data_IF_722513382499
#
_entry.id   IF_722513382499
#
_cell.length_a   1.000
_cell.length_b   1.000
_cell.length_c   1.000
_cell.angle_alpha   90.00
_cell.angle_beta   90.00
_cell.angle_gamma   90.00
#
_symmetry.space_group_name_H-M   'P 1'
#
loop_
_entity.id
_entity.type
_entity.pdbx_description
1 polymer ?
#
# COMPACT_ATOMS: atom_id res chain seq x y z
N UNK A 1 9.69 -5.55 -10.97
CA UNK A 1 9.97 -7.54 -10.57
C UNK A 1 10.97 -6.76 -9.44
N UNK A 2 12.09 -7.24 -9.52
CA UNK A 2 13.09 -7.14 -8.09
C UNK A 2 12.75 -6.20 -7.18
N UNK A 3 12.32 -5.16 -7.26
CA UNK A 3 12.60 -4.20 -6.07
C UNK A 3 11.26 -4.82 -5.48
N UNK A 4 10.22 -5.32 -5.89
CA UNK A 4 8.83 -6.14 -5.61
C UNK A 4 8.85 -7.20 -4.73
N UNK A 5 9.70 -7.59 -5.39
CA UNK A 5 10.18 -9.51 -4.60
C UNK A 5 10.91 -8.60 -3.78
N UNK A 6 12.14 -8.30 -3.29
CA UNK A 6 12.72 -7.71 -2.36
C UNK A 6 11.64 -7.03 -1.33
N UNK A 7 11.35 -6.42 -1.85
CA UNK A 7 10.25 -5.70 -0.43
C UNK A 7 9.44 -6.49 -0.04
N UNK A 8 8.62 -7.47 -0.66
CA UNK A 8 7.77 -8.79 -0.28
C UNK A 8 8.67 -9.38 1.09
N UNK A 9 9.69 -9.83 0.30
CA UNK A 9 10.52 -10.67 1.18
C UNK A 9 11.22 -10.62 2.83
N UNK A 10 11.28 -9.14 2.71
CA UNK A 10 11.61 -8.71 3.87
C UNK A 10 10.63 -8.18 4.60
N UNK A 11 8.99 -8.26 4.17
CA UNK A 11 8.04 -8.26 5.62
C UNK A 11 7.31 -9.53 5.93
N UNK A 12 8.05 -10.48 4.98
CA UNK A 12 7.35 -11.71 5.29
C UNK A 12 7.77 -12.63 6.69
N UNK A 13 6.29 -12.71 7.25
CA UNK A 13 6.25 -13.34 8.83
C UNK A 13 5.85 -14.83 9.09
N UNK A 14 6.30 -15.50 9.94
CA UNK A 14 5.98 -16.79 10.25
C UNK A 14 5.18 -16.05 11.36
N UNK A 15 3.63 -16.09 11.79
CA UNK A 15 3.33 -16.31 12.56
C UNK A 15 2.25 -18.24 12.95
N UNK A 16 2.76 -18.28 14.02
CA UNK A 16 1.98 -19.62 13.93
C UNK A 16 1.77 -21.11 13.00
N UNK A 17 3.02 -20.86 12.64
CA UNK A 17 3.60 -21.81 11.35
C UNK A 17 2.57 -21.15 9.94
N UNK A 18 2.26 -20.29 9.90
CA UNK A 18 1.10 -19.58 8.58
C UNK A 18 1.93 -18.45 8.50
N UNK A 19 2.35 -18.65 6.90
CA UNK A 19 2.97 -16.90 6.37
C UNK A 19 2.25 -16.10 5.99
N UNK A 20 2.02 -14.65 6.89
CA UNK A 20 1.28 -13.74 7.01
C UNK A 20 2.55 -12.71 6.20
N UNK A 21 1.87 -11.96 5.51
CA UNK A 21 2.31 -11.02 4.50
C UNK A 21 1.34 -10.07 4.65
N UNK A 22 1.51 -8.81 4.98
CA UNK A 22 0.50 -7.44 4.87
C UNK A 22 0.93 -6.60 3.86
N UNK A 23 0.08 -6.12 2.81
CA UNK A 23 0.61 -5.58 2.05
C UNK A 23 1.32 -4.23 2.39
N UNK A 24 0.35 -3.74 3.50
CA UNK A 24 -0.03 -2.11 3.95
C UNK A 24 1.45 -1.68 4.65
N UNK A 25 1.79 -3.30 4.89
CA UNK A 25 3.61 -2.43 5.70
C UNK A 25 4.52 -2.01 4.73
N UNK A 26 4.26 -2.41 3.53
CA UNK A 26 4.73 -2.01 2.23
C UNK A 26 4.40 -0.66 1.97
N UNK A 27 5.72 0.56 2.20
CA UNK A 27 4.89 2.26 1.61
C UNK A 27 5.39 2.44 0.20
N UNK A 28 4.30 2.70 -0.59
CA UNK A 28 4.76 3.06 -2.14
C UNK A 28 4.82 4.79 -1.79
N UNK A 29 5.82 5.39 -2.17
CA UNK A 29 5.84 7.04 -2.08
C UNK A 29 6.20 7.17 -3.26
N UNK A 30 5.44 8.20 -4.29
CA UNK A 30 5.18 8.56 -5.18
C UNK A 30 5.90 9.96 -5.51
N UNK A 31 7.29 10.41 -6.42
CA UNK A 31 7.49 11.56 -6.62
C UNK A 31 7.63 11.93 -8.13
N UNK A 32 7.09 12.80 -8.68
CA UNK A 32 7.66 13.54 -10.05
C UNK A 32 8.95 13.82 -10.02
N UNK A 33 9.47 13.72 -11.04
CA UNK A 33 10.52 14.01 -11.53
C UNK A 33 11.90 13.12 -11.59
N UNK A 34 12.50 12.77 -12.40
CA UNK A 34 13.51 11.96 -13.07
C UNK A 34 13.07 10.93 -13.68
N UNK A 35 13.70 9.48 -14.06
CA UNK A 35 12.89 8.19 -14.57
C UNK A 35 12.54 7.08 -13.64
N UNK A 36 11.71 6.44 -14.24
CA UNK A 36 11.31 5.39 -13.58
C UNK A 36 12.44 4.26 -13.00
N UNK A 37 13.29 4.11 -13.30
CA UNK A 37 15.21 3.82 -13.71
C UNK A 37 15.44 4.04 -11.73
N UNK A 38 15.05 5.80 -11.95
CA UNK A 38 15.80 6.12 -10.28
C UNK A 38 14.80 5.67 -8.89
N UNK A 39 13.80 5.10 -9.13
CA UNK A 39 13.04 4.01 -8.12
C UNK A 39 14.14 3.75 -7.30
N UNK A 40 13.60 3.56 -6.11
CA UNK A 40 14.80 2.28 -5.52
C UNK A 40 13.57 2.30 -4.31
N UNK A 41 13.82 0.53 -3.41
CA UNK A 41 14.09 0.44 -2.39
C UNK A 41 14.36 0.85 -1.36
N UNK A 42 14.09 0.87 -0.36
CA UNK A 42 14.49 1.41 0.85
C UNK A 42 13.99 0.80 2.34
N UNK A 43 15.08 -0.04 2.45
CA UNK A 43 15.22 -0.67 3.73
C UNK A 43 14.79 -0.07 5.20
N UNK A 44 13.63 0.77 5.43
CA UNK A 44 13.03 1.84 6.22
C UNK A 44 11.85 2.21 5.57
N UNK A 45 11.95 3.46 5.92
CA UNK A 45 10.35 3.99 5.63
C UNK A 45 10.83 5.76 5.19
N UNK A 46 10.12 6.59 3.64
CA UNK A 46 10.02 7.79 3.46
C UNK A 46 9.02 8.71 4.16
N UNK A 47 9.20 9.73 4.63
CA UNK A 47 8.10 10.50 5.20
C UNK A 47 7.87 11.86 4.20
N UNK A 48 7.13 11.87 3.92
CA UNK A 48 6.50 13.40 2.86
C UNK A 48 7.00 14.49 3.89
N UNK A 49 7.67 14.75 4.48
CA UNK A 49 7.60 15.73 5.91
C UNK A 49 8.97 16.33 5.64
N UNK A 50 8.73 17.58 6.13
CA UNK A 50 10.64 18.37 6.59
C UNK A 50 10.48 18.54 8.06
N UNK A 51 11.47 18.70 8.26
CA UNK A 51 12.07 19.03 9.92
C UNK A 51 11.58 20.25 10.09
N UNK A 52 10.81 20.31 11.34
CA UNK A 52 10.38 21.46 11.66
C UNK A 52 11.28 23.02 11.84
N UNK A 53 12.64 22.79 12.22
CA UNK A 53 13.24 23.70 12.43
C UNK A 53 14.60 23.83 11.91
N UNK A 54 15.09 24.99 11.08
CA UNK A 54 15.97 24.93 9.99
C UNK A 54 17.19 24.77 10.31
N UNK A 55 17.78 24.71 11.59
CA UNK A 55 18.68 24.41 12.94
C UNK A 55 18.88 23.34 13.35
N UNK A 56 17.72 22.35 12.86
CA UNK A 56 17.92 21.20 13.35
C UNK A 56 19.08 20.12 12.46
N UNK A 57 19.19 18.99 12.70
CA UNK A 57 20.37 18.27 11.80
C UNK A 57 19.45 17.40 10.59
N UNK A 58 20.01 17.68 9.90
CA UNK A 58 19.51 17.14 8.63
C UNK A 58 20.13 15.85 8.10
N UNK A 59 21.01 15.55 8.82
CA UNK A 59 21.79 14.24 9.41
C UNK A 59 21.87 13.85 10.31
N UNK A 60 21.13 12.50 11.17
CA UNK A 60 21.31 11.91 11.75
C UNK A 60 21.77 10.45 11.96
N UNK A 61 23.39 10.32 12.43
CA UNK A 61 23.59 8.45 11.96
C UNK A 61 23.57 8.15 13.37
N UNK A 62 23.36 6.73 13.55
CA UNK A 62 22.76 6.12 14.67
C UNK A 62 21.66 6.35 15.33
N UNK A 63 20.80 6.82 14.70
CA UNK A 63 19.41 7.48 15.59
C UNK A 63 18.21 6.52 16.11
N UNK A 64 17.96 7.20 17.28
CA UNK A 64 17.49 6.62 18.13
C UNK A 64 16.07 7.50 18.40
N UNK A 65 15.36 6.58 18.21
CA UNK A 65 13.62 7.77 17.36
C UNK A 65 12.71 6.90 18.74
N UNK A 66 12.10 8.39 18.63
CA UNK A 66 11.15 8.42 19.65
C UNK A 66 9.80 8.79 18.50
N UNK A 67 8.30 7.89 19.02
CA UNK A 67 7.49 8.34 18.12
C UNK A 67 6.30 8.74 19.12
N UNK A 68 5.71 10.11 19.05
CA UNK A 68 5.05 10.36 20.08
C UNK A 68 3.65 10.89 19.20
N UNK A 69 2.59 10.10 19.97
CA UNK A 69 1.14 10.67 19.77
C UNK A 69 0.44 11.96 19.84
N UNK A 70 1.20 11.76 21.21
CA UNK A 70 0.67 13.53 21.95
C UNK A 70 1.64 14.39 21.04
N UNK A 71 0.88 15.85 21.27
CA UNK A 71 1.59 17.06 20.73
C UNK A 71 2.83 17.58 21.85
N UNK A 72 3.85 18.56 21.14
CA UNK A 72 5.05 19.16 22.19
C UNK A 72 4.64 20.52 22.68
N UNK A 73 3.15 20.13 22.96
CA UNK A 73 2.68 21.66 23.41
C UNK A 73 2.14 21.66 25.01
N UNK A 74 2.00 23.10 25.71
CA UNK A 74 1.37 23.23 27.08
C UNK A 74 0.04 22.54 26.65
N UNK A 75 -0.33 21.35 27.46
CA UNK A 75 -1.39 20.81 27.52
C UNK A 75 -2.69 21.78 28.25
N UNK A 76 -3.84 21.54 27.85
CA UNK A 76 -4.81 22.30 28.46
C UNK A 76 -5.57 21.33 29.12
N UNK A 77 -6.25 21.67 30.10
CA UNK A 77 -6.91 21.06 31.03
C UNK A 77 -8.40 20.39 30.53
N UNK A 78 -8.74 19.21 30.47
CA UNK A 78 -9.87 18.65 30.06
C UNK A 78 -11.26 19.83 30.50
N UNK A 79 -11.53 19.81 31.71
CA UNK A 79 -12.42 20.56 32.18
C UNK A 79 -12.02 22.39 31.70
N UNK A 80 -13.22 23.23 31.53
CA UNK A 80 -12.43 24.64 31.58
C UNK A 80 -12.17 25.21 32.78
N UNK A 81 -10.91 25.70 32.40
CA UNK A 81 -10.02 26.36 33.43
C UNK A 81 -9.80 27.82 33.05
N UNK A 82 -9.58 28.22 33.54
CA UNK A 82 -9.17 29.79 33.37
C UNK A 82 -8.32 30.50 34.25
N UNK A 83 -7.15 31.41 34.06
CA UNK A 83 -6.26 31.59 34.93
C UNK A 83 -6.95 33.41 34.65
N UNK A 84 -7.32 33.81 35.99
CA UNK A 84 -7.16 34.69 36.55
C UNK A 84 -6.70 35.46 37.16
N UNK A 85 -5.49 36.54 35.98
CA UNK A 85 -4.61 37.44 36.57
C UNK A 85 -4.85 38.60 37.77
N UNK A 86 -4.64 38.61 38.87
CA UNK A 86 -4.42 39.64 39.61
C UNK A 86 -3.61 40.77 39.04
N UNK A 87 -2.59 40.73 39.21
CA UNK A 87 -1.07 41.45 39.22
C UNK A 87 -0.22 40.86 37.82
N UNK A 88 0.69 41.92 37.29
CA UNK A 88 1.71 41.32 36.52
C UNK A 88 2.62 40.53 36.42
N UNK A 89 3.13 40.23 38.01
CA UNK A 89 4.03 39.43 37.94
C UNK A 89 3.52 37.95 38.07
N UNK A 90 2.39 37.68 37.98
CA UNK A 90 1.63 36.61 37.43
C UNK A 90 2.14 36.26 36.15
N UNK A 91 1.44 36.70 35.47
CA UNK A 91 1.71 36.87 34.17
C UNK A 91 2.89 36.38 33.56
N UNK A 92 4.01 36.98 34.17
CA UNK A 92 5.59 36.68 34.12
C UNK A 92 6.15 35.06 34.52
N UNK A 93 5.05 34.90 35.65
CA UNK A 93 5.45 33.63 36.27
C UNK A 93 4.99 32.52 35.41
N UNK A 94 3.35 32.72 34.95
CA UNK A 94 2.99 31.53 34.28
C UNK A 94 3.60 31.52 32.77
N UNK A 95 3.88 32.90 31.76
CA UNK A 95 4.92 32.53 30.93
C UNK A 95 6.24 31.50 31.00
N UNK A 96 7.00 32.03 32.04
CA UNK A 96 8.05 31.43 32.53
C UNK A 96 7.74 29.82 32.91
N UNK A 97 6.56 29.41 33.30
CA UNK A 97 6.31 27.94 33.74
C UNK A 97 6.03 26.98 32.43
N UNK A 98 5.29 27.96 31.53
CA UNK A 98 4.59 27.29 30.73
C UNK A 98 6.19 27.15 29.27
N UNK A 99 6.69 28.19 29.84
CA UNK A 99 8.36 27.89 29.01
C UNK A 99 9.28 26.56 29.99
N UNK A 100 9.45 26.65 31.06
CA UNK A 100 9.61 25.23 31.65
C UNK A 100 9.52 24.20 31.34
N UNK A 101 7.61 23.68 31.65
CA UNK A 101 6.91 22.84 31.25
C UNK A 101 7.67 22.22 29.89
N UNK A 102 7.46 22.66 28.81
CA UNK A 102 8.35 22.43 27.60
C UNK A 102 9.77 22.31 27.45
N UNK A 103 10.58 22.79 28.21
CA UNK A 103 12.79 22.43 28.51
C UNK A 103 12.26 21.74 29.15
N UNK A 104 11.38 20.74 29.89
CA UNK A 104 11.45 19.70 30.91
C UNK A 104 11.30 18.63 30.08
N UNK A 105 10.12 19.15 28.79
CA UNK A 105 9.52 17.42 28.29
C UNK A 105 11.01 17.34 27.25
N UNK A 106 11.83 18.82 26.71
CA UNK A 106 13.01 18.19 25.69
C UNK A 106 14.06 17.60 26.47
N UNK A 107 14.24 17.81 27.87
CA UNK A 107 15.57 17.66 28.57
C UNK A 107 14.91 16.15 29.00
N UNK A 108 13.56 15.42 29.16
CA UNK A 108 13.39 13.97 29.06
C UNK A 108 13.76 13.25 27.82
N UNK A 109 13.46 13.85 27.19
CA UNK A 109 13.90 12.99 25.63
C UNK A 109 15.31 13.04 25.40
N UNK A 110 15.64 14.01 25.91
CA UNK A 110 17.19 14.49 25.78
C UNK A 110 18.04 13.32 26.87
N UNK A 111 17.01 13.12 27.80
CA UNK A 111 18.08 12.25 28.96
C UNK A 111 18.12 10.87 28.37
N UNK A 112 16.70 10.82 28.01
CA UNK A 112 15.80 9.46 27.10
C UNK A 112 17.47 8.93 26.11
N UNK A 113 17.94 9.94 25.62
CA UNK A 113 18.98 9.58 24.78
C UNK A 113 18.39 9.35 22.96
N UNK A 114 17.03 10.64 23.04
CA UNK A 114 16.34 10.56 21.97
C UNK A 114 17.52 11.38 20.70
N UNK A 115 17.96 11.31 19.48
CA UNK A 115 18.22 12.42 18.48
C UNK A 115 17.17 12.15 17.59
N UNK A 116 16.00 11.70 17.41
CA UNK A 116 14.68 11.84 15.88
C UNK A 116 13.70 11.75 16.97
N UNK A 117 12.21 12.74 16.73
CA UNK A 117 11.58 12.66 17.05
C UNK A 117 10.68 12.78 16.11
N UNK A 118 9.59 12.01 15.82
CA UNK A 118 8.44 11.88 14.86
C UNK A 118 6.99 12.08 15.93
N UNK A 119 6.66 12.96 15.80
CA UNK A 119 5.08 13.23 16.28
C UNK A 119 3.82 13.71 15.46
N UNK A 120 3.01 12.82 15.91
CA UNK A 120 1.63 12.01 14.98
C UNK A 120 1.05 14.04 15.03
N UNK A 121 0.91 14.72 16.13
CA UNK A 121 0.38 15.91 16.40
C UNK A 121 1.71 17.03 16.12
N UNK A 122 1.06 18.16 16.66
CA UNK A 122 1.57 19.44 16.68
C UNK A 122 2.92 19.45 17.52
N UNK A 123 4.15 20.30 17.35
CA UNK A 123 5.07 20.88 18.41
C UNK A 123 4.91 22.29 18.23
N UNK A 124 5.21 22.82 19.70
CA UNK A 124 5.30 24.52 19.74
C UNK A 124 6.31 24.79 19.19
N UNK A 125 6.61 26.20 18.51
CA UNK A 125 7.48 27.00 18.51
C UNK A 125 8.99 27.27 19.79
N UNK A 126 8.35 27.25 20.48
CA UNK A 126 9.13 27.31 21.82
C UNK A 126 10.35 25.77 21.88
N UNK A 127 8.90 24.62 21.72
CA UNK A 127 9.64 23.42 21.63
C UNK A 127 10.79 22.80 20.93
N UNK A 128 10.13 23.48 19.16
CA UNK A 128 10.94 23.62 18.31
C UNK A 128 12.41 24.05 18.44
N UNK A 129 12.43 25.31 18.87
CA UNK A 129 13.57 26.03 19.43
C UNK A 129 14.64 25.19 20.47
N UNK A 130 14.35 24.54 21.04
CA UNK A 130 14.82 24.10 22.45
C UNK A 130 15.19 22.47 21.85
N UNK A 131 14.63 21.84 20.86
CA UNK A 131 14.94 20.70 20.13
C UNK A 131 15.90 20.70 19.48
N UNK A 132 15.83 22.09 18.45
CA UNK A 132 17.00 22.16 17.56
C UNK A 132 18.37 22.39 18.69
N UNK A 133 18.66 23.41 19.63
CA UNK A 133 19.27 23.99 20.52
C UNK A 133 20.28 22.11 21.35
N UNK A 134 19.44 21.25 21.44
CA UNK A 134 19.70 19.74 21.93
C UNK A 134 20.33 18.74 20.47
N UNK A 135 20.02 19.49 19.86
CA UNK A 135 20.73 18.62 18.08
C UNK A 135 19.90 17.67 18.05
N UNK A 136 18.01 17.42 18.33
CA UNK A 136 17.19 16.50 18.12
C UNK A 136 16.51 17.03 16.86
N UNK A 137 16.36 16.11 15.70
CA UNK A 137 15.46 16.67 14.82
C UNK A 137 14.49 15.93 15.18
N UNK A 138 13.18 16.93 14.38
CA UNK A 138 11.80 16.60 15.01
C UNK A 138 10.81 17.01 13.47
N UNK A 139 10.06 16.48 13.59
CA UNK A 139 8.85 15.78 12.74
C UNK A 139 7.31 16.14 13.27
N UNK A 140 6.74 17.13 13.07
CA UNK A 140 5.22 17.41 13.17
C UNK A 140 4.22 17.07 12.28
N UNK A 141 3.10 16.49 12.91
CA UNK A 141 1.76 15.97 12.45
C UNK A 141 2.19 15.15 11.37
N UNK A 142 2.51 13.86 11.53
CA UNK A 142 3.05 12.50 11.22
C UNK A 142 1.38 11.95 10.67
N UNK A 143 1.41 11.30 9.59
CA UNK A 143 0.17 10.48 9.70
C UNK A 143 -0.02 9.99 10.48
N UNK A 144 -1.06 8.76 11.39
CA UNK A 144 -1.12 7.65 12.40
C UNK A 144 -0.33 6.43 11.49
N UNK A 145 -1.31 6.42 9.73
CA UNK A 145 -0.46 5.26 8.98
C UNK A 145 1.31 5.10 9.13
N UNK A 146 1.45 6.10 8.77
CA UNK A 146 2.70 6.52 8.79
C UNK A 146 3.43 6.38 10.30
N UNK A 147 3.24 6.50 11.52
CA UNK A 147 3.43 5.77 12.42
C UNK A 147 3.79 4.62 13.05
N UNK A 148 2.44 4.07 12.76
CA UNK A 148 2.34 2.67 12.58
C UNK A 148 3.71 1.67 11.66
N UNK A 149 3.62 2.28 10.78
CA UNK A 149 5.08 1.80 9.79
C UNK A 149 6.35 2.59 10.31
N UNK A 150 6.33 3.43 10.95
CA UNK A 150 7.58 3.62 11.18
C UNK A 150 8.21 2.97 13.15
N UNK A 151 7.21 2.53 13.40
CA UNK A 151 6.65 1.48 14.45
C UNK A 151 7.85 0.27 14.21
N UNK A 152 6.82 0.00 12.92
CA UNK A 152 7.42 -1.59 12.53
C UNK A 152 8.64 -1.35 11.64
N UNK A 153 9.01 -0.45 11.08
CA UNK A 153 10.10 -0.50 10.08
C UNK A 153 11.73 -0.07 11.43
N UNK A 154 11.54 0.51 12.50
CA UNK A 154 12.21 0.99 13.47
C UNK A 154 12.33 -0.04 15.01
N UNK A 155 11.19 -0.57 15.07
CA UNK A 155 11.26 -1.17 16.28
C UNK A 155 11.04 -0.67 17.34
N UNK A 156 10.19 1.58 17.26
CA UNK A 156 9.98 2.12 18.31
C UNK A 156 8.82 1.72 18.68
N UNK A 157 8.36 2.22 20.09
CA UNK A 157 6.53 1.80 20.68
C UNK A 157 6.26 3.52 20.47
N UNK A 158 5.02 3.22 20.38
CA UNK A 158 4.29 5.06 19.72
C UNK A 158 3.98 4.86 21.30
N UNK A 159 4.63 6.34 22.23
CA UNK A 159 4.25 6.95 23.25
C UNK A 159 3.43 7.68 23.21
N UNK A 160 2.20 7.92 24.39
CA UNK A 160 0.97 8.81 24.40
C UNK A 160 1.93 9.95 25.34
N UNK A 161 2.24 9.92 26.56
CA UNK A 161 2.82 10.54 26.98
C UNK A 161 4.61 10.11 27.44
N UNK A 162 4.61 12.00 27.12
CA UNK A 162 6.28 12.10 26.88
C UNK A 162 6.81 11.79 28.45
N UNK A 163 6.25 12.39 29.43
CA UNK A 163 6.67 11.71 30.47
C UNK A 163 7.41 10.43 31.25
N UNK A 164 6.77 9.29 30.38
CA UNK A 164 7.36 7.99 30.52
C UNK A 164 8.24 7.49 29.89
N UNK A 165 8.78 8.27 28.70
CA UNK A 165 9.62 7.51 27.39
C UNK A 165 10.69 6.75 28.66
N UNK A 166 11.03 5.84 28.02
CA UNK A 166 12.41 4.84 28.53
C UNK A 166 13.07 4.33 26.83
N UNK A 167 14.34 4.60 27.68
CA UNK A 167 15.46 4.16 26.53
C UNK A 167 14.46 3.10 25.77
N UNK A 168 14.33 1.83 26.56
CA UNK A 168 13.64 0.75 25.99
C UNK A 168 12.82 0.65 24.87
N UNK A 169 11.88 2.14 25.05
CA UNK A 169 11.02 2.33 23.56
C UNK A 169 11.82 2.73 22.48
N UNK A 170 12.39 3.40 22.40
CA UNK A 170 13.40 3.79 21.47
C UNK A 170 13.68 3.08 20.16
N UNK A 171 13.26 3.08 19.33
CA UNK A 171 13.29 2.59 17.74
C UNK A 171 15.30 3.01 17.34
N UNK A 172 15.60 2.14 16.55
CA UNK A 172 16.66 2.89 15.82
C UNK A 172 16.80 2.57 14.19
N UNK A 173 17.76 3.28 13.94
CA UNK A 173 17.89 3.64 12.27
C UNK A 173 19.16 3.72 12.30
N UNK A 174 20.23 3.11 11.17
CA UNK A 174 21.48 3.53 11.00
C UNK A 174 21.47 5.54 10.40
N UNK A 175 20.57 5.67 9.55
CA UNK A 175 20.60 6.58 9.08
C UNK A 175 19.13 7.64 9.12
N UNK A 176 18.97 8.52 9.53
CA UNK A 176 17.74 9.45 9.17
C UNK A 176 18.08 10.68 8.49
N UNK A 177 17.81 11.24 7.59
CA UNK A 177 18.31 12.40 6.33
C UNK A 177 16.84 12.69 5.65
N UNK A 178 16.96 14.08 5.72
CA UNK A 178 16.29 14.94 5.42
C UNK A 178 16.77 15.18 3.56
N UNK A 179 16.55 14.74 2.42
CA UNK A 179 16.95 14.80 1.54
C UNK A 179 15.64 15.84 0.48
N UNK A 180 16.22 16.31 -0.28
CA UNK A 180 15.50 17.34 -1.36
C UNK A 180 14.95 16.14 -3.03
N UNK A 181 14.09 15.76 -2.88
CA UNK A 181 13.63 15.40 -4.23
C UNK A 181 12.80 15.93 -4.81
N UNK A 182 13.53 16.23 -6.12
CA UNK A 182 12.77 17.16 -6.87
C UNK A 182 13.19 18.51 -6.08
N UNK A 183 11.42 18.73 -6.03
CA UNK A 183 11.80 20.21 -5.44
C UNK A 183 10.95 20.16 -4.16
N UNK A 184 10.65 19.09 -3.35
CA UNK A 184 10.42 18.61 -2.00
C UNK A 184 11.02 18.08 -0.98
N UNK A 185 11.10 18.16 0.17
CA UNK A 185 12.22 17.86 1.08
C UNK A 185 11.48 16.23 1.67
N UNK A 186 11.85 15.33 1.66
CA UNK A 186 10.96 14.42 2.57
C UNK A 186 12.27 14.02 3.95
N UNK A 187 11.71 12.74 4.58
CA UNK A 187 12.78 11.95 5.30
C UNK A 187 12.99 10.97 5.01
N UNK A 188 14.49 10.36 4.94
CA UNK A 188 14.39 9.31 4.49
C UNK A 188 15.15 8.37 5.99
N UNK A 189 14.12 7.82 6.53
CA UNK A 189 14.68 6.38 7.28
C UNK A 189 15.34 5.02 6.86
N UNK A 190 16.76 5.39 6.85
CA UNK A 190 17.36 3.98 6.61
C UNK A 190 18.01 3.44 7.23
N UNK A 191 18.37 2.27 6.74
CA UNK A 191 18.98 1.09 7.70
C UNK A 191 18.65 0.59 8.62
N UNK A 192 17.53 0.15 9.02
CA UNK A 192 16.77 -0.01 9.94
C UNK A 192 17.27 -1.75 10.05
N UNK A 193 17.41 -1.85 11.90
CA UNK A 193 18.26 -3.93 12.15
C UNK A 193 16.84 -4.55 11.06
N UNK A 194 16.00 -4.81 11.37
CA UNK A 194 14.96 -6.05 11.04
C UNK A 194 13.56 -5.23 10.51
N UNK A 195 13.47 -4.50 9.23
CA UNK A 195 11.96 -3.51 9.01
C UNK A 195 11.10 -4.55 8.49
N UNK A 196 10.07 -4.96 9.55
CA UNK A 196 9.02 -5.10 9.00
C UNK A 196 7.99 -5.11 8.21
N UNK A 197 8.33 -3.14 7.85
CA UNK A 197 7.67 -2.57 7.19
C UNK A 197 9.07 -1.20 6.72
N UNK A 198 8.49 -1.19 5.26
CA UNK A 198 9.76 -1.23 3.95
C UNK A 198 8.86 -0.07 3.25
N UNK A 199 9.77 0.94 2.63
CA UNK A 199 9.26 1.30 2.00
C UNK A 199 9.78 1.73 -0.02
N UNK A 200 8.72 1.61 -1.16
CA UNK A 200 9.52 1.52 -2.55
C UNK A 200 8.79 2.86 -2.87
N UNK A 201 10.49 4.30 -3.12
CA UNK A 201 10.26 5.28 -3.60
C UNK A 201 10.11 5.73 -5.39
N UNK A 202 8.86 5.51 -5.93
CA UNK A 202 8.43 5.69 -6.90
C UNK A 202 8.75 7.02 -7.98
N UNK A 203 10.09 6.77 -8.78
CA UNK A 203 10.17 8.08 -9.50
C UNK A 203 9.71 8.23 -10.54
N UNK A 204 9.68 9.35 -11.45
CA UNK A 204 8.88 9.19 -13.01
C UNK A 204 8.64 10.48 -13.52
N UNK A 205 8.71 10.67 -14.78
CA UNK A 205 8.81 11.94 -15.87
C UNK A 205 7.70 12.51 -15.40
N UNK A 206 6.47 12.30 -15.34
CA UNK A 206 5.32 12.85 -15.13
C UNK A 206 4.44 11.80 -14.24
N UNK A 207 3.69 12.88 -13.25
CA UNK A 207 2.70 12.42 -12.40
C UNK A 207 1.65 11.13 -12.83
N UNK A 208 0.95 11.21 -13.75
CA UNK A 208 0.52 10.06 -14.33
C UNK A 208 1.48 8.77 -14.96
N UNK A 209 2.46 8.74 -15.05
CA UNK A 209 3.03 7.73 -15.04
C UNK A 209 3.55 6.78 -13.75
N UNK A 210 3.82 8.04 -12.87
CA UNK A 210 4.82 7.51 -11.65
C UNK A 210 2.79 6.70 -11.15
N UNK A 211 1.81 7.61 -11.43
CA UNK A 211 0.61 6.77 -10.95
C UNK A 211 0.13 5.22 -11.26
N UNK A 212 0.86 4.96 -12.81
CA UNK A 212 0.80 3.60 -13.36
C UNK A 212 1.62 2.96 -12.84
N UNK A 213 2.84 3.16 -12.35
CA UNK A 213 3.53 2.74 -11.91
C UNK A 213 3.54 1.75 -10.32
N UNK A 214 2.22 3.03 -9.55
CA UNK A 214 2.13 2.46 -8.45
C UNK A 214 0.94 1.65 -8.44
N UNK A 215 0.21 1.80 -9.26
CA UNK A 215 -0.65 0.82 -9.93
C UNK A 215 -0.10 -0.76 -10.28
N UNK A 216 0.72 -0.61 -10.89
CA UNK A 216 1.49 -2.10 -11.47
C UNK A 216 2.39 -2.69 -10.64
N UNK A 217 2.57 -1.90 -9.36
CA UNK A 217 3.65 -2.49 -8.17
C UNK A 217 2.75 -2.46 -7.46
N UNK A 218 1.41 -2.18 -7.19
CA UNK A 218 0.79 -2.54 -5.84
C UNK A 218 0.08 -4.04 -6.78
N UNK A 219 -0.37 -4.30 -7.91
CA UNK A 219 -1.07 -5.37 -8.55
C UNK A 219 0.81 -6.52 -8.49
N UNK A 220 1.34 -6.29 -8.69
CA UNK A 220 2.90 -7.13 -8.48
C UNK A 220 2.49 -7.48 -6.82
N UNK A 221 2.92 -6.44 -6.41
CA UNK A 221 2.73 -6.74 -4.70
C UNK A 221 1.68 -7.77 -4.46
N UNK A 222 0.30 -7.35 -4.74
CA UNK A 222 -0.76 -8.47 -4.58
C UNK A 222 -0.35 -9.89 -5.38
N UNK A 223 0.07 -10.09 -5.92
CA UNK A 223 0.39 -11.38 -6.81
C UNK A 223 1.37 -12.13 -6.19
N UNK A 224 2.46 -11.67 -6.11
CA UNK A 224 3.81 -11.98 -5.26
C UNK A 224 3.30 -13.27 -3.31
N UNK A 225 2.39 -12.04 -3.47
CA UNK A 225 2.08 -12.47 -2.01
C UNK A 225 1.19 -13.61 -2.28
N UNK A 226 -0.04 -13.48 -2.79
CA UNK A 226 -0.85 -14.83 -3.01
C UNK A 226 -0.05 -16.04 -3.35
N UNK A 227 0.82 -15.80 -4.05
CA UNK A 227 2.06 -17.01 -4.88
C UNK A 227 2.49 -17.85 -2.83
N UNK A 228 2.61 -16.25 -2.55
CA UNK A 228 3.81 -17.36 -1.47
C UNK A 228 3.06 -17.95 -0.57
N UNK A 229 1.89 -17.18 0.11
CA UNK A 229 1.02 -17.80 0.96
C UNK A 229 0.36 -19.17 0.36
N UNK A 230 -0.09 -19.01 -0.98
CA UNK A 230 -0.81 -20.97 -1.70
C UNK A 230 0.60 -21.53 -1.95
N UNK A 231 1.52 -21.13 -2.53
CA UNK A 231 2.63 -22.08 -2.91
C UNK A 231 2.47 -22.49 -4.33
N UNK A 232 1.56 -21.62 -5.00
CA UNK A 232 0.56 -22.68 -6.61
C UNK A 232 0.61 -21.53 -7.00
N UNK A 233 0.95 -21.76 -8.26
CA UNK A 233 0.81 -20.75 -9.77
C UNK A 233 0.20 -21.43 -10.90
N UNK A 234 -0.41 -21.09 -11.81
CA UNK A 234 -0.85 -21.29 -13.19
C UNK A 234 0.12 -21.16 -14.27
N UNK A 235 -0.53 -21.70 -15.21
CA UNK A 235 0.35 -20.72 -16.36
C UNK A 235 -0.93 -19.89 -17.05
N UNK A 236 -0.40 -18.97 -17.81
CA UNK A 236 -1.10 -17.90 -17.95
C UNK A 236 -1.40 -17.86 -19.59
N UNK A 237 -1.32 -16.84 -20.34
CA UNK A 237 -2.17 -17.00 -21.98
C UNK A 237 -3.43 -17.54 -22.22
N UNK A 238 -4.25 -17.25 -21.19
CA UNK A 238 -5.77 -18.44 -21.61
C UNK A 238 -5.72 -19.61 -21.64
N UNK A 239 -4.70 -20.66 -21.30
CA UNK A 239 -4.15 -21.78 -20.97
C UNK A 239 -5.48 -22.38 -20.19
N UNK A 240 -5.11 -21.74 -19.47
CA UNK A 240 -5.68 -22.62 -17.85
C UNK A 240 -7.47 -22.56 -18.27
N UNK A 241 -8.20 -21.01 -19.02
CA UNK A 241 -9.47 -21.15 -19.20
C UNK A 241 -9.80 -22.02 -20.47
N UNK A 242 -8.86 -22.16 -21.98
CA UNK A 242 -9.13 -23.36 -22.42
C UNK A 242 -9.12 -24.87 -21.41
N UNK A 243 -8.05 -25.70 -21.26
CA UNK A 243 -8.22 -26.65 -19.91
C UNK A 243 -9.15 -27.17 -19.55
N UNK A 244 -10.04 -26.08 -18.91
CA UNK A 244 -10.84 -25.65 -18.13
C UNK A 244 -12.69 -26.10 -18.80
N UNK A 245 -12.17 -25.23 -19.90
CA UNK A 245 -13.36 -25.53 -21.08
C UNK A 245 -13.29 -26.53 -21.75
N UNK A 246 -12.41 -27.68 -22.07
CA UNK A 246 -12.32 -28.80 -22.27
C UNK A 246 -13.17 -29.48 -20.90
N UNK A 247 -12.30 -29.71 -20.09
CA UNK A 247 -12.94 -30.60 -19.22
C UNK A 247 -14.56 -30.77 -18.52
N UNK A 248 -15.24 -29.34 -18.81
CA UNK A 248 -16.18 -29.20 -19.09
C UNK A 248 -17.25 -29.75 -19.97
N UNK A 249 -16.47 -29.73 -21.20
CA UNK A 249 -17.17 -30.21 -22.69
C UNK A 249 -17.17 -31.52 -22.40
N UNK A 250 -16.37 -32.08 -22.29
CA UNK A 250 -15.98 -33.51 -21.00
C UNK A 250 -17.28 -34.28 -20.22
N UNK A 251 -17.12 -33.39 -19.31
CA UNK A 251 -18.33 -33.56 -17.83
C UNK A 251 -19.54 -33.13 -18.89
N UNK A 252 -19.80 -32.29 -19.22
CA UNK A 252 -21.12 -31.91 -19.66
C UNK A 252 -21.69 -33.24 -20.83
N UNK A 253 -20.99 -34.25 -21.28
CA UNK A 253 -21.57 -35.26 -22.31
C UNK A 253 -22.20 -36.06 -21.30
N UNK A 254 -21.84 -36.09 -20.14
CA UNK A 254 -22.41 -37.24 -19.06
C UNK A 254 -23.88 -36.26 -19.11
N UNK A 255 -24.27 -34.89 -19.00
CA UNK A 255 -25.47 -34.38 -18.50
C UNK A 255 -26.42 -34.69 -20.05
N UNK A 256 -27.74 -34.41 -19.35
CA UNK A 256 -28.74 -34.86 -20.19
C UNK A 256 -29.54 -33.40 -19.90
N UNK A 257 -30.43 -33.45 -21.34
CA UNK A 257 -31.20 -32.12 -21.77
C UNK A 257 -30.69 -30.99 -21.47
N UNK A 258 -31.41 -30.14 -21.05
CA UNK A 258 -31.13 -28.79 -20.85
C UNK A 258 -30.04 -28.22 -19.89
N UNK A 259 -29.45 -28.75 -19.30
CA UNK A 259 -28.45 -28.98 -18.41
C UNK A 259 -27.19 -29.14 -19.20
N UNK A 260 -27.28 -30.09 -20.15
CA UNK A 260 -25.63 -30.22 -21.25
C UNK A 260 -25.91 -28.64 -21.63
N UNK A 261 -26.44 -28.38 -22.36
CA UNK A 261 -26.52 -27.04 -22.85
C UNK A 261 -25.92 -25.82 -22.50
N UNK A 262 -26.53 -25.97 -21.03
CA UNK A 262 -25.69 -24.63 -20.35
C UNK A 262 -24.09 -24.77 -19.94
N UNK A 263 -23.99 -25.89 -19.26
CA UNK A 263 -22.61 -26.74 -19.73
C UNK A 263 -21.30 -25.89 -20.51
N UNK A 264 -22.45 -26.79 -21.68
CA UNK A 264 -21.52 -26.23 -23.17
C UNK A 264 -21.24 -24.70 -23.23
N UNK A 265 -22.23 -24.18 -23.08
CA UNK A 265 -22.25 -22.35 -22.93
C UNK A 265 -21.19 -21.91 -22.11
N UNK A 266 -21.27 -22.54 -21.01
CA UNK A 266 -20.16 -22.05 -20.01
C UNK A 266 -18.76 -22.39 -20.35
N UNK A 267 -18.89 -23.58 -21.12
CA UNK A 267 -17.10 -24.13 -21.81
C UNK A 267 -17.00 -22.38 -22.86
N UNK A 268 -18.08 -22.44 -23.30
CA UNK A 268 -17.70 -21.44 -24.66
C UNK A 268 -17.27 -20.13 -24.02
N UNK A 269 -17.93 -19.56 -23.06
CA UNK A 269 -17.58 -18.52 -22.57
C UNK A 269 -16.22 -18.29 -21.68
N UNK A 270 -16.21 -19.33 -20.78
CA UNK A 270 -14.21 -19.57 -20.81
C UNK A 270 -13.05 -18.77 -21.59
N UNK A 271 -13.93 -19.38 -23.21
CA UNK A 271 -12.69 -18.52 -24.56
C UNK A 271 -13.00 -17.88 -24.60
N UNK A 272 -13.39 -16.67 -24.11
CA UNK A 272 -13.27 -15.51 -24.31
C UNK A 272 -12.18 -14.52 -23.66
N UNK A 273 -11.39 -15.09 -23.01
CA UNK A 273 -10.04 -15.05 -22.77
C UNK A 273 -9.30 -14.91 -23.94
N UNK A 274 -8.47 -16.20 -23.70
CA UNK A 274 -7.55 -16.62 -24.76
C UNK A 274 -8.01 -16.16 -26.23
N UNK A 275 -9.39 -15.86 -26.77
CA UNK A 275 -10.17 -15.10 -28.03
C UNK A 275 -9.25 -13.59 -27.96
N UNK A 276 -10.12 -12.60 -27.10
CA UNK A 276 -9.80 -11.23 -26.60
C UNK A 276 -8.09 -11.22 -26.42
N UNK A 277 -7.14 -12.08 -25.73
CA UNK A 277 -5.85 -11.76 -26.37
C UNK A 277 -5.41 -12.31 -27.38
N UNK A 278 -5.85 -13.01 -28.07
CA UNK A 278 -5.73 -13.22 -29.38
C UNK A 278 -5.92 -11.84 -30.39
N UNK A 279 -7.18 -11.18 -30.09
CA UNK A 279 -7.53 -9.73 -30.91
C UNK A 279 -6.57 -9.36 -30.39
N UNK A 280 -6.31 -8.84 -29.40
CA UNK A 280 -5.87 -7.64 -28.84
C UNK A 280 -4.25 -7.74 -29.50
N UNK A 281 -3.71 -9.04 -29.72
CA UNK A 281 -2.10 -9.43 -30.40
C UNK A 281 -2.36 -8.91 -31.90
N UNK A 282 -3.30 -8.26 -32.35
CA UNK A 282 -3.77 -9.05 -33.80
C UNK A 282 -3.42 -10.13 -34.81
N UNK A 283 -3.76 -11.49 -33.98
CA UNK A 283 -3.92 -12.25 -34.16
C UNK A 283 -5.19 -13.20 -34.46
N UNK A 284 -5.53 -13.81 -35.54
CA UNK A 284 -7.06 -14.18 -35.71
C UNK A 284 -7.62 -14.87 -34.57
N UNK A 285 -8.77 -14.75 -34.31
CA UNK A 285 -9.28 -15.39 -32.68
C UNK A 285 -10.07 -16.72 -33.15
N UNK A 286 -10.09 -17.03 -34.54
CA UNK A 286 -10.67 -18.08 -34.09
C UNK A 286 -9.51 -19.03 -35.03
N UNK A 287 -8.20 -18.54 -35.33
CA UNK A 287 -7.53 -19.87 -35.97
C UNK A 287 -6.75 -20.21 -34.60
N UNK A 288 -6.73 -18.99 -33.61
CA UNK A 288 -5.90 -19.32 -32.33
C UNK A 288 -7.02 -19.81 -31.49
N UNK A 289 -7.99 -20.29 -31.16
CA UNK A 289 -8.94 -21.04 -30.60
C UNK A 289 -8.81 -22.40 -31.36
N UNK A 290 -9.25 -22.54 -32.33
CA UNK A 290 -8.59 -24.11 -33.26
C UNK A 290 -7.49 -24.53 -32.93
N UNK A 291 -6.41 -24.02 -32.65
CA UNK A 291 -5.24 -24.28 -32.60
C UNK A 291 -5.23 -24.37 -31.18
N UNK A 292 -5.34 -23.70 -30.06
CA UNK A 292 -5.29 -23.86 -29.11
C UNK A 292 -6.26 -25.24 -28.59
N UNK A 293 -7.69 -25.35 -28.84
CA UNK A 293 -8.15 -26.67 -28.64
C UNK A 293 -7.33 -27.84 -29.05
N UNK A 294 -6.87 -27.90 -30.51
CA UNK A 294 -6.33 -29.24 -30.70
C UNK A 294 -4.92 -29.22 -30.12
N UNK A 295 -4.00 -28.33 -29.49
CA UNK A 295 -2.92 -28.72 -28.75
C UNK A 295 -3.38 -29.14 -27.42
N UNK A 296 -4.19 -28.76 -26.81
CA UNK A 296 -5.11 -29.10 -25.19
C UNK A 296 -5.31 -30.76 -25.92
N UNK A 297 -5.72 -30.81 -26.45
CA UNK A 297 -6.53 -32.31 -26.82
C UNK A 297 -5.29 -33.28 -26.73
N UNK A 298 -4.09 -32.74 -28.18
CA UNK A 298 -3.11 -33.57 -27.71
C UNK A 298 -2.15 -33.83 -26.62
N UNK A 299 -2.84 -32.77 -25.21
CA UNK A 299 -2.56 -33.26 -24.01
C UNK A 299 -1.24 -32.24 -23.83
N UNK A 300 -1.13 -31.30 -24.71
CA UNK A 300 -0.53 -29.82 -24.14
C UNK A 300 -1.03 -28.77 -23.31
N UNK A 301 -1.49 -29.03 -22.33
CA UNK A 301 -2.25 -28.70 -21.17
C UNK A 301 -1.73 -27.23 -21.11
N UNK A 302 -0.37 -26.56 -21.45
CA UNK A 302 0.62 -25.40 -21.12
C UNK A 302 0.44 -24.44 -22.84
N UNK A 303 -0.20 -25.03 -23.22
CA UNK A 303 0.09 -24.00 -24.43
C UNK A 303 -1.41 -23.17 -24.14
N UNK A 304 -0.73 -21.84 -24.47
CA UNK A 304 -1.14 -20.43 -24.32
C UNK A 304 -0.83 -19.39 -25.96
N UNK A 305 -1.51 -18.18 -25.68
CA UNK A 305 -1.55 -16.83 -26.57
C UNK A 305 -0.21 -16.15 -26.07
N UNK A 306 1.05 -16.28 -27.13
CA UNK A 306 2.17 -15.22 -27.19
C UNK A 306 1.37 -13.85 -27.72
N UNK A 307 1.51 -13.38 -27.09
CA UNK A 307 0.82 -11.75 -27.28
C UNK A 307 1.67 -11.15 -28.03
N UNK A 308 3.26 -11.46 -27.67
CA UNK A 308 4.36 -10.77 -28.76
C UNK A 308 4.82 -11.64 -29.75
N UNK A 309 4.93 -12.87 -29.67
CA UNK A 309 5.08 -13.07 -31.30
C UNK A 309 3.84 -13.62 -31.93
N UNK A 310 2.83 -13.72 -31.62
CA UNK A 310 1.10 -13.71 -32.27
C UNK A 310 1.07 -14.81 -32.69
N UNK A 311 1.34 -16.31 -31.96
CA UNK A 311 1.47 -17.58 -31.79
C UNK A 311 0.88 -18.04 -30.66
N UNK A 312 0.58 -19.54 -31.00
CA UNK A 312 0.55 -20.18 -30.02
C UNK A 312 1.82 -21.00 -29.54
N UNK A 313 1.94 -20.94 -28.07
CA UNK A 313 3.25 -20.94 -27.88
C UNK A 313 3.33 -22.22 -26.44
N UNK A 314 3.88 -22.52 -25.84
CA UNK A 314 4.18 -23.16 -24.45
C UNK A 314 4.55 -22.03 -23.11
N UNK A 315 3.32 -21.73 -22.78
CA UNK A 315 3.54 -20.46 -21.40
C UNK A 315 4.55 -21.02 -20.21
N UNK A 316 4.85 -22.05 -19.95
CA UNK A 316 5.57 -22.51 -19.05
C UNK A 316 7.05 -22.34 -19.40
N UNK A 317 7.15 -22.56 -20.89
CA UNK A 317 8.78 -22.53 -21.58
C UNK A 317 9.11 -20.97 -21.58
N UNK A 318 8.02 -20.12 -21.72
CA UNK A 318 8.22 -18.69 -21.57
C UNK A 318 7.82 -18.35 -20.67
N UNK A 319 7.72 -18.83 -19.08
CA UNK A 319 7.61 -18.80 -18.08
C UNK A 319 6.84 -17.38 -17.09
N UNK A 320 5.11 -17.86 -18.46
CA UNK A 320 4.66 -16.93 -18.12
C UNK A 320 3.15 -17.56 -17.06
N UNK A 321 3.28 -16.80 -15.77
CA UNK A 321 2.65 -17.83 -14.44
C UNK A 321 1.89 -16.42 -14.27
N UNK A 322 0.45 -17.06 -13.73
CA UNK A 322 -0.67 -16.51 -12.86
C UNK A 322 -0.77 -16.72 -11.95
N UNK A 323 -1.05 -16.10 -10.46
CA UNK A 323 -1.41 -16.69 -9.38
C UNK A 323 -2.35 -17.54 -9.30
N UNK A 324 -2.53 -18.77 -8.65
CA UNK A 324 -3.85 -19.78 -8.67
C UNK A 324 -4.92 -19.02 -8.07
N UNK A 325 -4.66 -18.19 -6.97
CA UNK A 325 -5.97 -17.73 -6.26
C UNK A 325 -6.55 -16.25 -7.35
N UNK A 326 -6.12 -15.83 -7.89
CA UNK A 326 -6.48 -15.07 -9.17
C UNK A 326 -6.96 -15.23 -9.84
N UNK A 327 -6.81 -16.78 -10.74
CA UNK A 327 -8.19 -17.71 -11.60
C UNK A 327 -8.85 -18.09 -10.93
N UNK A 328 -8.76 -18.59 -9.93
CA UNK A 328 -10.06 -19.41 -8.77
C UNK A 328 -10.72 -18.23 -8.80
N UNK A 329 -10.28 -16.96 -7.63
CA UNK A 329 -11.56 -16.13 -7.46
C UNK A 329 -12.35 -15.73 -8.84
N UNK A 330 -11.29 -15.23 -9.97
CA UNK A 330 -11.85 -14.50 -11.30
C UNK A 330 -13.21 -15.02 -11.61
N UNK A 331 -13.12 -16.78 -11.40
CA UNK A 331 -14.33 -17.80 -11.90
C UNK A 331 -15.51 -17.36 -10.91
N UNK A 332 -15.52 -17.60 -9.27
CA UNK A 332 -16.02 -17.97 -8.72
C UNK A 332 -16.53 -16.71 -8.38
N UNK A 333 -16.10 -15.33 -8.77
CA UNK A 333 -16.71 -13.98 -8.89
C UNK A 333 -17.72 -13.50 -10.32
N UNK A 334 -17.02 -14.28 -11.05
CA UNK A 334 -17.98 -13.90 -12.17
C UNK A 334 -19.17 -14.84 -12.56
N UNK A 335 -19.21 -16.41 -11.84
CA UNK A 335 -20.37 -17.41 -11.70
C UNK A 335 -21.23 -16.67 -10.80
N UNK A 336 -20.50 -16.34 -9.48
CA UNK A 336 -21.99 -15.51 -8.69
C UNK A 336 -22.50 -14.58 -9.41
N UNK A 337 -21.88 -13.24 -9.50
CA UNK A 337 -22.59 -12.58 -10.10
C UNK A 337 -23.71 -12.98 -11.71
N UNK A 338 -23.11 -13.89 -12.27
CA UNK A 338 -23.94 -13.70 -13.68
C UNK A 338 -24.75 -14.66 -12.99
N UNK A 339 -25.15 -16.04 -12.20
CA UNK A 339 -25.75 -16.52 -11.67
C UNK A 339 -27.05 -15.35 -10.91
N UNK A 340 -26.75 -14.34 -10.32
CA UNK A 340 -27.33 -13.69 -9.76
C UNK A 340 -28.46 -12.92 -10.42
N UNK A 341 -27.73 -12.22 -11.89
CA UNK A 341 -28.03 -11.64 -12.90
C UNK A 341 -29.39 -12.43 -13.48
N UNK A 342 -28.64 -13.82 -13.81
CA UNK A 342 -29.78 -14.49 -14.07
C UNK A 342 -30.81 -15.10 -13.48
N UNK A 343 -31.23 -14.77 -12.26
CA UNK A 343 -32.14 -15.13 -11.07
C UNK A 343 -33.31 -13.71 -11.41
N UNK A 344 -32.94 -12.69 -11.63
CA UNK A 344 -33.22 -11.30 -12.21
C UNK A 344 -34.65 -11.82 -13.12
N UNK A 345 -35.49 -12.27 -12.19
CA UNK A 345 -36.98 -12.21 -13.12
C UNK A 345 -37.98 -10.94 -13.59
N UNK A 346 -37.42 -10.10 -13.05
CA UNK A 346 -38.30 -8.59 -12.86
C UNK A 346 -37.46 -7.49 -12.31
N UNK A 347 -37.02 -6.37 -13.25
CA UNK A 347 -36.33 -5.60 -12.48
C UNK A 347 -37.66 -4.12 -12.61
N UNK A 348 -37.96 -3.45 -11.10
CA UNK A 348 -39.05 -2.25 -10.77
C UNK A 348 -38.00 -1.63 -10.64
N UNK A 349 -37.72 -0.27 -11.63
CA UNK A 349 -37.34 0.78 -11.27
C UNK A 349 -37.68 1.75 -10.66
N UNK A 350 -38.34 2.62 -9.91
CA UNK A 350 -38.41 3.73 -9.00
C UNK A 350 -38.06 5.01 -9.91
N UNK A 351 -39.20 6.02 -10.50
CA UNK A 351 -38.81 6.76 -11.09
C UNK A 351 -38.31 7.96 -10.07
N UNK A 352 -37.25 8.85 -9.90
CA UNK A 352 -36.71 9.63 -9.14
C UNK A 352 -37.23 10.51 -9.07
N UNK A 353 -37.88 10.91 -7.45
CA UNK A 353 -39.18 11.97 -7.05
C UNK A 353 -38.62 13.34 -7.38
N UNK A 354 -39.32 14.15 -8.39
CA UNK A 354 -38.98 15.41 -8.81
C UNK A 354 -39.10 16.02 -7.65
N UNK A 355 -37.84 16.79 -7.32
CA UNK A 355 -37.82 17.69 -5.93
C UNK A 355 -39.40 18.94 -6.67
N UNK A 356 -39.88 19.44 -6.31
CA UNK A 356 -40.78 20.27 -6.41
C UNK A 356 -40.18 21.37 -6.38
N UNK A 357 -39.20 22.35 -7.59
CA UNK A 357 -39.04 23.56 -7.79
C UNK A 357 -39.73 24.37 -6.91
N UNK A 358 -39.39 24.77 -5.70
CA UNK A 358 -40.42 25.75 -4.73
C UNK A 358 -40.46 26.77 -6.06
N UNK A 359 -42.04 27.01 -5.74
CA UNK A 359 -42.81 28.16 -6.36
C UNK A 359 -42.27 29.78 -5.78
N UNK A 360 -40.80 30.04 -6.49
CA UNK A 360 -40.34 31.39 -6.00
C UNK A 360 -40.78 32.07 -7.57
N UNK A 361 -41.81 32.31 -7.73
CA UNK A 361 -42.05 33.59 -8.21
C UNK A 361 -43.65 33.57 -8.51
N UNK A 362 -44.13 34.70 -7.60
CA UNK A 362 -45.27 35.77 -7.75
C UNK A 362 -45.02 36.89 -6.62
N UNK A 363 -44.85 37.99 -7.35
CA UNK A 363 -44.98 39.43 -7.47
C UNK A 363 -45.41 40.42 -5.57
#
# INVERSE_FOLDING_TARGET
AELVLDAILKIVQKKDGETVIDIDDIKVEKKEGGSLKDSMLIEGLVIDKELVHPKMPKVVRNAKIALLQAPLEVEKTEFDAKIHITDPEQLKKFIDEESNIIREYVKKLKEAGVNVVFCQKGIDELAQYWLAKEGIAAVRRVKKSDMEKLKKATGAMIITNIKDIKPEDLGYAGLVEERKIGDEKMIFIEKCKNPTSVAILIRGATERLVEEAERSIHDALCVIRDTIIDGKVVVGGGAVEVELARKIREWAQTLKGKKQLAALKFADALEIIPKTLAENAGFNPMDAIAELRARHEAGNIYAGVDVFKREIADMKELEVYDAYRVKKQMIESALEVATAILRVDNIIAASKLKEEEGEEERR
#
